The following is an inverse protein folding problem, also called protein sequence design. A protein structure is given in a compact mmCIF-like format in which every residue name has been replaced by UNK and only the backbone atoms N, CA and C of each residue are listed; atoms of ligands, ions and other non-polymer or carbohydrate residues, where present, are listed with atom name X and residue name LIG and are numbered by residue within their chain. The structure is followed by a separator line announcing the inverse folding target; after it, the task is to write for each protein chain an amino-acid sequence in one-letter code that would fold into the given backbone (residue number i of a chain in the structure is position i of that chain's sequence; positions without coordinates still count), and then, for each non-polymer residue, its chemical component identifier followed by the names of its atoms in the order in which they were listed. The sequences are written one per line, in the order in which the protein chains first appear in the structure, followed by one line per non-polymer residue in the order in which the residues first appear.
data_IF_776985318625
#
_entry.id   IF_776985318625
#
_cell.length_a   1.000
_cell.length_b   1.000
_cell.length_c   1.000
_cell.angle_alpha   90.00
_cell.angle_beta   90.00
_cell.angle_gamma   90.00
#
_symmetry.space_group_name_H-M   'P 1'
#
loop_
_entity.id
_entity.type
_entity.pdbx_description
1 polymer ?
#
# COMPACT_ATOMS: atom_id res chain seq x y z
N UNK A 1 6.16 -7.04 35.83
CA UNK A 1 6.30 -7.63 34.99
C UNK A 1 5.43 -7.11 33.93
N UNK A 2 5.77 -5.72 33.42
CA UNK A 2 4.82 -6.04 32.23
C UNK A 2 4.98 -6.85 31.19
N UNK A 3 4.20 -7.49 30.33
CA UNK A 3 4.55 -8.95 29.50
C UNK A 3 5.07 -7.70 28.29
N UNK A 4 6.17 -8.24 27.13
CA UNK A 4 6.59 -7.12 26.19
C UNK A 4 5.35 -6.70 24.64
N UNK A 5 4.43 -7.99 25.12
CA UNK A 5 2.65 -7.44 23.83
C UNK A 5 1.90 -6.03 24.70
N UNK A 6 2.21 -6.12 26.09
CA UNK A 6 1.68 -4.64 26.10
C UNK A 6 2.44 -3.30 25.71
N UNK A 7 3.49 -3.13 24.97
CA UNK A 7 4.17 -1.72 24.46
C UNK A 7 3.07 -1.72 23.26
N UNK A 8 2.26 -0.54 23.21
CA UNK A 8 1.35 -0.08 22.28
C UNK A 8 2.51 0.26 21.32
N UNK A 9 2.42 -0.06 19.92
CA UNK A 9 3.74 -0.12 18.72
C UNK A 9 3.63 1.23 18.65
N UNK A 10 4.88 1.83 19.02
CA UNK A 10 4.85 3.14 18.45
C UNK A 10 4.19 3.15 17.19
N UNK A 11 3.77 4.21 16.56
CA UNK A 11 3.05 4.58 15.12
C UNK A 11 4.20 4.68 14.85
N UNK A 12 4.31 3.33 13.42
CA UNK A 12 5.54 3.48 12.97
C UNK A 12 5.69 4.73 12.26
N UNK A 13 7.31 5.14 12.48
CA UNK A 13 7.62 6.83 11.36
C UNK A 13 6.89 6.74 9.91
N UNK A 14 7.15 7.61 9.89
CA UNK A 14 5.97 7.79 8.46
C UNK A 14 6.78 7.16 7.07
N UNK A 15 8.07 7.26 7.45
CA UNK A 15 8.88 6.71 6.50
C UNK A 15 9.22 4.97 6.25
N UNK A 16 8.45 4.49 7.03
CA UNK A 16 8.44 3.27 7.57
C UNK A 16 6.63 2.63 7.01
N UNK A 17 6.03 3.50 7.15
CA UNK A 17 4.94 3.54 6.75
C UNK A 17 4.69 3.63 5.26
N UNK A 18 5.57 4.19 4.39
CA UNK A 18 5.37 4.68 3.18
C UNK A 18 6.35 3.52 2.35
N UNK A 19 7.23 3.11 3.20
CA UNK A 19 8.06 2.04 2.56
C UNK A 19 7.34 0.71 2.53
N UNK A 20 6.73 0.30 3.67
CA UNK A 20 5.52 -0.44 3.54
C UNK A 20 4.60 -0.64 2.36
N UNK A 21 3.81 0.80 2.45
CA UNK A 21 2.89 0.80 1.34
C UNK A 21 3.08 0.38 0.08
N UNK A 22 4.53 0.95 0.17
CA UNK A 22 5.08 0.50 -1.58
C UNK A 22 5.22 -0.77 -1.63
N UNK A 23 5.72 -1.34 -0.58
CA UNK A 23 5.84 -2.96 -0.65
C UNK A 23 4.93 -3.55 -0.94
N UNK A 24 3.70 -3.40 -0.16
CA UNK A 24 2.48 -3.94 -0.07
C UNK A 24 1.88 -3.76 -1.66
N UNK A 25 1.48 -2.34 -2.28
CA UNK A 25 1.08 -2.62 -3.27
C UNK A 25 1.88 -2.58 -4.59
N UNK A 26 3.39 -3.01 -4.94
CA UNK A 26 3.78 -3.71 -5.64
C UNK A 26 3.48 -5.02 -5.41
N UNK A 27 3.53 -5.73 -4.17
CA UNK A 27 3.22 -7.36 -4.42
C UNK A 27 1.72 -7.59 -4.97
N UNK A 28 0.82 -6.28 -4.63
CA UNK A 28 -0.40 -6.87 -5.25
C UNK A 28 -0.33 -6.67 -6.58
N UNK A 29 0.09 -5.38 -7.49
CA UNK A 29 0.36 -4.95 -8.46
C UNK A 29 0.86 -6.09 -9.39
N UNK A 30 1.94 -6.98 -8.79
CA UNK A 30 2.75 -8.28 -9.38
C UNK A 30 1.77 -9.10 -9.19
N UNK A 31 1.15 -9.37 -8.35
CA UNK A 31 -0.08 -10.44 -8.42
C UNK A 31 -0.94 -10.25 -9.28
N UNK A 32 -1.73 -9.08 -9.20
CA UNK A 32 -3.10 -9.00 -10.28
C UNK A 32 -2.43 -9.12 -11.74
N UNK A 33 -0.72 -8.59 -12.02
CA UNK A 33 -0.65 -8.76 -13.55
C UNK A 33 -0.67 -10.42 -13.97
N UNK A 34 0.07 -11.12 -12.97
CA UNK A 34 0.18 -12.45 -13.18
C UNK A 34 -1.10 -13.25 -13.24
N UNK A 35 -2.34 -12.84 -12.45
CA UNK A 35 -3.74 -13.16 -12.83
C UNK A 35 -4.52 -12.48 -14.17
N UNK A 36 -3.50 -12.27 -14.82
CA UNK A 36 -4.30 -11.47 -16.51
C UNK A 36 -5.17 -10.44 -16.10
N UNK A 37 -4.71 -9.42 -14.98
CA UNK A 37 -5.55 -8.64 -14.70
C UNK A 37 -5.15 -7.24 -15.93
N UNK A 38 -5.86 -6.21 -15.74
CA UNK A 38 -5.46 -5.00 -16.83
C UNK A 38 -4.98 -4.26 -15.88
N UNK A 39 -3.80 -3.09 -16.12
CA UNK A 39 -3.47 -2.17 -15.53
C UNK A 39 -4.49 -1.15 -14.77
N UNK A 40 -5.61 -0.94 -15.72
CA UNK A 40 -6.78 0.07 -15.00
C UNK A 40 -7.13 -0.53 -14.19
N UNK A 41 -7.29 -1.86 -14.20
CA UNK A 41 -8.13 -2.97 -13.11
C UNK A 41 -7.49 -2.56 -12.05
N UNK A 42 -5.90 -2.68 -11.72
CA UNK A 42 -4.74 -2.97 -11.36
C UNK A 42 -4.41 -1.69 -10.38
N UNK A 43 -4.85 -0.87 -11.10
CA UNK A 43 -4.85 0.88 -10.22
C UNK A 43 -6.00 0.94 -9.52
N UNK A 44 -7.09 0.48 -10.19
CA UNK A 44 -8.30 0.32 -8.94
C UNK A 44 -8.33 -0.09 -7.90
N UNK A 45 -8.00 -1.23 -8.22
CA UNK A 45 -7.53 -2.09 -6.90
C UNK A 45 -6.59 -1.44 -5.76
N UNK A 46 -5.50 -0.87 -6.58
CA UNK A 46 -4.31 -0.55 -6.00
C UNK A 46 -5.32 0.75 -4.56
N UNK A 47 -5.43 1.67 -5.85
CA UNK A 47 -6.25 2.73 -5.03
C UNK A 47 -7.58 2.26 -3.95
N UNK A 48 -8.48 1.58 -4.06
CA UNK A 48 -9.33 1.02 -3.45
C UNK A 48 -8.49 0.63 -2.28
N UNK A 49 -7.80 0.06 -2.19
CA UNK A 49 -6.91 -1.05 -0.77
C UNK A 49 -6.05 0.24 0.24
N UNK A 50 -5.43 1.07 -0.48
CA UNK A 50 -4.91 2.07 0.19
C UNK A 50 -5.43 2.86 0.57
N UNK A 51 -6.84 3.00 -0.20
CA UNK A 51 -7.98 4.20 0.61
C UNK A 51 -8.66 3.36 1.77
N UNK A 52 -9.01 2.18 1.76
CA UNK A 52 -9.28 0.94 3.48
C UNK A 52 -8.57 1.46 4.06
N UNK A 53 -7.05 1.13 3.71
CA UNK A 53 -6.25 0.98 5.05
C UNK A 53 -6.05 2.13 5.58
N UNK A 54 -6.38 3.66 5.08
CA UNK A 54 -5.77 4.75 5.60
C UNK A 54 -7.59 5.21 5.76
N UNK A 55 -8.85 4.56 5.60
CA UNK A 55 -9.65 5.69 5.92
C UNK A 55 -9.89 6.22 6.99
N UNK A 56 -9.19 5.55 8.35
CA UNK A 56 -9.50 5.85 10.02
C UNK A 56 -7.75 6.62 10.24
N UNK A 57 -6.87 6.53 9.44
CA UNK A 57 -5.89 7.68 9.48
C UNK A 57 -5.41 8.94 8.68
N UNK A 58 -6.61 9.12 7.93
CA UNK A 58 -7.21 10.58 7.03
C UNK A 58 -5.95 10.87 6.83
N UNK A 59 -4.87 10.08 6.14
CA UNK A 59 -4.25 10.66 4.82
C UNK A 59 -3.06 9.40 4.93
N UNK A 60 -3.42 9.02 3.25
CA UNK A 60 -2.44 7.65 2.80
C UNK A 60 -1.01 8.30 2.51
N UNK A 61 -0.58 7.23 3.00
CA UNK A 61 1.30 7.67 2.57
C UNK A 61 1.93 7.89 0.92
N UNK A 62 1.39 7.10 0.24
CA UNK A 62 1.15 7.75 -1.49
C UNK A 62 0.04 8.12 -1.71
N UNK A 63 0.02 9.29 -2.47
CA UNK A 63 -0.34 9.83 -3.55
C UNK A 63 -0.89 9.18 -5.13
N UNK A 64 -2.18 9.43 -5.23
CA UNK A 64 -2.67 8.40 -6.33
C UNK A 64 -1.47 8.87 -7.71
N UNK A 65 -0.94 9.45 -8.11
CA UNK A 65 0.01 10.02 -9.20
C UNK A 65 1.14 8.46 -8.37
N UNK A 66 1.81 8.52 -7.16
CA UNK A 66 2.86 7.15 -6.76
C UNK A 66 2.31 6.10 -6.94
N UNK A 67 0.92 5.93 -6.49
CA UNK A 67 0.33 4.51 -6.90
C UNK A 67 0.10 4.38 -8.55
N UNK A 68 -0.35 5.09 -9.50
CA UNK A 68 -0.06 5.02 -10.94
C UNK A 68 0.90 4.69 -11.41
N UNK A 69 2.04 5.47 -11.08
CA UNK A 69 3.61 5.32 -11.70
C UNK A 69 4.23 3.93 -10.94
N UNK A 70 3.97 3.64 -10.01
CA UNK A 70 3.95 2.04 -9.50
C UNK A 70 3.35 1.11 -10.29
N UNK A 71 2.32 1.19 -10.45
CA UNK A 71 1.60 0.32 -11.31
C UNK A 71 2.20 0.13 -12.32
N UNK A 72 2.06 1.50 -13.38
CA UNK A 72 2.94 1.28 -14.68
C UNK A 72 4.11 0.40 -14.49
N UNK A 73 4.72 0.71 -13.47
CA UNK A 73 6.63 0.19 -13.57
C UNK A 73 5.95 -1.18 -13.79
N UNK A 74 4.78 -1.92 -13.16
CA UNK A 74 4.74 -3.19 -12.69
C UNK A 74 3.82 -3.78 -13.82
N UNK A 75 3.41 -2.92 -14.82
CA UNK A 75 2.85 -3.50 -16.38
C UNK A 75 3.86 -3.54 -17.32
N UNK A 76 4.83 -2.33 -17.25
CA UNK A 76 5.35 -2.33 -18.62
C UNK A 76 4.89 -0.47 -19.32
#
# INVERSE_FOLDING_TARGET
MAFDWMHVDHPPRPEAARAQAERTLRAQARLLRRLGHTPAYTLSRCRANLAWEYEVAGKPPLTDAEVEALVASVHG
#
